data_IF_781582811060
#
_entry.id   IF_781582811060
#
_cell.length_a   1.000
_cell.length_b   1.000
_cell.length_c   1.000
_cell.angle_alpha   90.00
_cell.angle_beta   90.00
_cell.angle_gamma   90.00
#
_symmetry.space_group_name_H-M   'P 1'
#
loop_
_entity.id
_entity.type
_entity.pdbx_description
1 polymer ?
#
# COMPACT_ATOMS: atom_id res chain seq x y z
N UNK A 1 -18.27 -10.73 -58.32
CA UNK A 1 -17.75 -9.39 -59.52
C UNK A 1 -17.31 -8.18 -58.91
N UNK A 2 -16.03 -7.91 -59.62
CA UNK A 2 -15.29 -7.04 -59.49
C UNK A 2 -14.24 -6.96 -58.30
N UNK A 3 -12.74 -6.99 -58.73
CA UNK A 3 -11.99 -6.75 -58.18
C UNK A 3 -11.99 -5.30 -57.80
N UNK A 4 -10.75 -4.37 -57.18
CA UNK A 4 -9.83 -3.60 -57.47
C UNK A 4 -8.67 -3.49 -56.48
N UNK A 5 -7.57 -3.66 -57.07
CA UNK A 5 -6.26 -3.48 -56.37
C UNK A 5 -5.77 -2.37 -56.64
N UNK A 6 -5.15 -1.37 -55.57
CA UNK A 6 -4.13 -0.25 -55.76
C UNK A 6 -3.32 -0.10 -54.60
N UNK A 7 -2.16 -0.78 -54.16
CA UNK A 7 -0.75 0.10 -55.13
C UNK A 7 -0.41 0.12 -53.80
N UNK A 8 1.41 -0.40 -53.48
CA UNK A 8 2.12 -0.13 -52.88
C UNK A 8 3.32 0.99 -53.17
N UNK A 9 3.62 2.00 -52.23
CA UNK A 9 4.83 2.94 -52.81
C UNK A 9 5.70 2.65 -51.51
N UNK A 10 6.81 2.17 -51.65
CA UNK A 10 8.48 2.39 -51.11
C UNK A 10 8.75 3.59 -51.20
N UNK A 11 9.35 4.12 -50.08
CA UNK A 11 10.18 5.27 -50.17
C UNK A 11 11.53 5.17 -49.62
N UNK A 12 12.76 5.02 -49.53
CA UNK A 12 14.24 4.48 -48.98
C UNK A 12 14.26 6.17 -48.50
N UNK A 13 15.54 6.04 -47.43
CA UNK A 13 16.21 6.98 -46.50
C UNK A 13 17.20 7.32 -47.01
N UNK A 14 17.32 9.06 -47.48
CA UNK A 14 17.93 9.33 -47.56
C UNK A 14 19.75 9.55 -46.46
N UNK A 15 20.97 9.54 -47.16
CA UNK A 15 22.07 9.49 -46.58
C UNK A 15 22.30 10.89 -46.60
N UNK A 16 23.13 11.33 -44.92
CA UNK A 16 23.73 12.77 -45.44
C UNK A 16 25.04 12.42 -44.50
N UNK A 17 25.89 13.01 -45.70
CA UNK A 17 27.40 13.34 -46.22
C UNK A 17 28.38 13.66 -44.61
N UNK A 18 29.25 13.13 -44.21
CA UNK A 18 30.46 13.78 -43.49
C UNK A 18 30.55 15.02 -43.74
N UNK A 19 31.21 15.84 -42.98
CA UNK A 19 32.34 17.07 -43.27
C UNK A 19 33.38 16.83 -41.66
N UNK A 20 34.58 17.02 -42.63
CA UNK A 20 35.88 16.71 -41.85
C UNK A 20 36.17 17.50 -40.44
N UNK A 21 36.93 17.44 -39.99
CA UNK A 21 37.38 17.46 -38.52
C UNK A 21 38.78 18.56 -39.22
N UNK A 22 38.69 19.78 -38.82
CA UNK A 22 40.14 21.12 -38.62
C UNK A 22 40.58 20.82 -37.31
N UNK A 23 42.01 20.10 -37.72
CA UNK A 23 43.26 20.34 -36.59
C UNK A 23 43.68 21.56 -36.51
N UNK A 24 43.51 21.96 -35.34
CA UNK A 24 44.39 23.30 -34.85
C UNK A 24 45.51 23.06 -33.88
N UNK A 25 46.61 23.44 -34.09
CA UNK A 25 47.97 23.44 -33.75
C UNK A 25 48.12 24.69 -32.81
N UNK A 26 48.52 24.73 -31.59
CA UNK A 26 48.60 26.23 -30.68
C UNK A 26 49.68 25.96 -30.24
N UNK A 27 50.60 26.63 -30.23
CA UNK A 27 52.13 26.94 -29.53
C UNK A 27 52.12 27.31 -28.45
N UNK A 28 53.04 26.36 -27.61
CA UNK A 28 53.49 26.77 -25.97
C UNK A 28 54.24 27.55 -25.98
N UNK A 29 54.59 28.79 -25.41
CA UNK A 29 55.43 29.70 -24.95
C UNK A 29 55.85 29.23 -23.42
N UNK A 30 57.20 28.74 -23.36
CA UNK A 30 57.87 28.54 -22.56
C UNK A 30 58.45 29.65 -21.46
N UNK A 31 58.02 30.65 -20.21
CA UNK A 31 58.59 31.26 -19.51
C UNK A 31 59.06 30.55 -17.93
N UNK A 32 60.35 30.85 -18.06
CA UNK A 32 61.12 30.26 -16.68
C UNK A 32 60.45 31.48 -15.54
N UNK A 33 60.16 31.51 -14.82
CA UNK A 33 60.47 32.94 -13.04
C UNK A 33 59.93 31.85 -12.03
N UNK A 34 61.06 32.16 -11.21
CA UNK A 34 61.39 31.87 -10.21
C UNK A 34 60.47 31.40 -9.06
N UNK A 35 61.12 30.42 -8.15
CA UNK A 35 60.33 29.89 -7.29
C UNK A 35 59.98 30.69 -6.11
N UNK A 36 59.24 31.60 -5.39
CA UNK A 36 58.77 32.12 -3.99
C UNK A 36 58.13 31.10 -3.25
N UNK A 37 58.84 30.42 -2.31
CA UNK A 37 58.25 29.68 -1.11
C UNK A 37 57.04 30.49 -0.43
N UNK A 38 55.63 30.65 -0.76
CA UNK A 38 54.96 31.21 -0.18
C UNK A 38 53.97 29.74 1.00
N UNK A 39 54.16 29.70 1.90
CA UNK A 39 53.39 28.87 2.98
C UNK A 39 52.27 29.26 2.71
N UNK A 40 51.28 28.61 2.06
CA UNK A 40 49.84 28.82 2.82
C UNK A 40 49.10 28.38 3.82
N UNK A 41 49.19 28.10 4.79
CA UNK A 41 48.37 27.93 5.47
C UNK A 41 46.94 27.79 5.22
N UNK A 42 47.02 26.69 4.81
CA UNK A 42 45.69 25.67 4.30
C UNK A 42 44.37 25.43 5.42
N UNK A 43 43.51 27.09 5.93
CA UNK A 43 43.01 26.60 7.06
C UNK A 43 41.94 25.38 6.37
N UNK A 44 41.76 24.67 7.46
CA UNK A 44 40.51 23.75 7.67
C UNK A 44 39.31 24.12 7.58
N UNK A 45 38.78 24.03 6.48
CA UNK A 45 37.39 24.50 6.75
C UNK A 45 36.71 23.68 7.54
N UNK A 46 35.73 24.19 8.48
CA UNK A 46 35.14 23.49 9.26
C UNK A 46 33.93 22.57 8.53
N UNK A 47 33.90 20.99 9.23
CA UNK A 47 33.38 20.21 9.13
C UNK A 47 32.17 20.07 9.42
N UNK A 48 31.29 20.88 8.76
CA UNK A 48 30.00 20.90 9.13
C UNK A 48 29.21 19.25 9.43
N UNK A 49 29.02 19.51 11.15
CA UNK A 49 29.10 18.64 11.99
C UNK A 49 27.13 18.18 11.24
N UNK A 50 27.09 16.86 10.37
CA UNK A 50 25.97 16.20 9.84
C UNK A 50 25.44 16.34 10.77
N UNK A 51 24.01 17.44 11.04
CA UNK A 51 23.21 17.20 11.75
C UNK A 51 22.30 15.85 12.30
N UNK A 52 22.38 15.63 13.47
CA UNK A 52 21.67 14.18 13.59
C UNK A 52 20.18 13.88 12.99
N UNK A 53 19.74 13.13 12.43
CA UNK A 53 18.47 13.26 11.95
C UNK A 53 17.27 13.12 12.92
N UNK A 54 16.40 14.20 12.87
CA UNK A 54 15.23 14.07 13.69
C UNK A 54 14.89 12.44 14.16
N UNK A 55 14.69 12.70 15.30
CA UNK A 55 14.51 11.55 15.99
C UNK A 55 12.87 11.14 15.23
N UNK A 56 13.06 9.91 15.18
CA UNK A 56 12.17 8.63 14.44
C UNK A 56 10.91 8.74 16.20
N UNK A 57 10.00 9.44 15.17
CA UNK A 57 8.75 9.48 15.58
C UNK A 57 8.13 8.36 16.63
N UNK A 58 7.44 8.26 17.96
CA UNK A 58 7.14 7.37 18.67
C UNK A 58 5.94 6.78 17.58
N UNK A 59 5.86 5.98 17.03
CA UNK A 59 4.73 5.20 16.73
C UNK A 59 4.38 4.01 16.98
N UNK A 60 3.07 3.73 17.07
CA UNK A 60 2.65 2.76 18.05
C UNK A 60 1.31 1.87 16.85
N UNK A 61 1.31 0.81 16.83
CA UNK A 61 0.51 -0.42 15.92
C UNK A 61 0.04 -0.99 16.73
N UNK A 62 -1.34 -1.21 16.48
CA UNK A 62 -2.02 -1.98 17.30
C UNK A 62 -2.91 -3.10 15.92
N UNK A 63 -3.06 -4.16 16.94
CA UNK A 63 -3.69 -4.88 15.79
C UNK A 63 -5.04 -5.61 16.08
N UNK A 64 -5.93 -5.08 15.86
CA UNK A 64 -7.71 -5.72 16.39
C UNK A 64 -7.44 -7.40 15.15
N UNK A 65 -7.78 -8.72 16.53
CA UNK A 65 -8.96 -9.78 15.53
C UNK A 65 -10.02 -9.59 15.31
N UNK A 66 -9.84 -9.24 13.88
CA UNK A 66 -11.50 -9.05 13.24
C UNK A 66 -11.63 -10.67 13.05
N UNK A 67 -11.45 -11.66 13.05
CA UNK A 67 -11.91 -12.96 12.73
C UNK A 67 -11.65 -13.73 11.83
N UNK A 68 -11.72 -14.53 10.96
CA UNK A 68 -11.28 -15.41 9.96
C UNK A 68 -12.27 -15.35 9.04
N UNK A 69 -11.45 -16.18 8.03
CA UNK A 69 -12.78 -16.41 6.54
C UNK A 69 -12.29 -18.00 6.10
N UNK A 70 -13.23 -18.80 6.51
CA UNK A 70 -13.41 -19.92 5.97
C UNK A 70 -12.89 -20.05 4.31
N UNK A 71 -12.14 -21.04 3.93
CA UNK A 71 -12.09 -21.45 1.97
C UNK A 71 -13.27 -22.67 2.18
N UNK A 72 -14.03 -21.78 1.12
CA UNK A 72 -15.36 -22.59 0.75
C UNK A 72 -14.85 -23.88 0.15
N UNK A 73 -13.96 -23.45 -1.13
CA UNK A 73 -13.07 -24.25 -1.88
C UNK A 73 -11.42 -24.47 -1.96
N UNK A 74 -11.09 -25.05 -0.94
CA UNK A 74 -9.37 -25.01 -1.04
C UNK A 74 -8.68 -25.62 -2.08
N UNK A 75 -9.25 -26.68 -2.86
CA UNK A 75 -8.87 -27.20 -3.18
C UNK A 75 -7.53 -26.75 -4.22
N UNK A 76 -8.23 -25.84 -5.29
CA UNK A 76 -7.40 -25.08 -6.58
C UNK A 76 -6.02 -24.49 -5.53
N UNK A 77 -6.66 -23.94 -4.36
CA UNK A 77 -5.39 -23.34 -3.26
C UNK A 77 -4.48 -24.19 -3.22
N UNK A 78 -4.65 -25.33 -2.20
CA UNK A 78 -4.11 -26.69 -2.44
C UNK A 78 -3.09 -26.84 -3.13
N UNK A 79 -3.40 -26.76 -4.45
CA UNK A 79 -2.70 -27.54 -5.62
C UNK A 79 -1.58 -26.28 -6.54
N UNK A 80 -1.89 -25.54 -5.61
CA UNK A 80 -0.85 -24.62 -5.92
C UNK A 80 0.19 -23.90 -4.62
N UNK A 81 0.22 -25.06 -3.54
CA UNK A 81 1.59 -24.91 -2.59
C UNK A 81 0.55 -24.02 -1.61
N UNK A 82 -0.61 -23.36 -1.56
CA UNK A 82 -1.23 -23.09 -0.50
C UNK A 82 -1.23 -24.34 0.84
N UNK A 83 -0.50 -24.00 2.04
CA UNK A 83 -0.91 -25.21 3.25
C UNK A 83 -1.42 -24.67 3.99
N UNK A 84 -2.67 -23.62 4.36
CA UNK A 84 -3.11 -22.93 5.12
C UNK A 84 -4.77 -22.09 4.18
N UNK A 85 -5.66 -22.23 4.21
CA UNK A 85 -6.29 -21.56 3.07
C UNK A 85 -7.28 -21.11 3.72
N UNK A 86 -7.49 -21.33 4.98
CA UNK A 86 -8.50 -20.27 6.22
C UNK A 86 -7.85 -19.07 6.03
N UNK A 87 -8.10 -17.92 5.98
CA UNK A 87 -7.82 -16.38 6.26
C UNK A 87 -7.96 -15.51 7.52
N UNK A 88 -6.98 -14.94 7.96
CA UNK A 88 -7.05 -13.73 9.18
C UNK A 88 -7.91 -12.53 8.20
N UNK A 89 -8.62 -11.51 9.59
CA UNK A 89 -8.96 -10.78 9.03
C UNK A 89 -8.82 -10.12 10.63
N UNK A 90 -7.94 -8.56 9.59
CA UNK A 90 -7.45 -7.65 11.13
C UNK A 90 -7.77 -6.13 10.52
N UNK A 91 -7.78 -5.28 11.38
CA UNK A 91 -7.71 -4.00 11.00
C UNK A 91 -6.34 -3.90 12.11
N UNK A 92 -5.46 -2.95 11.86
CA UNK A 92 -4.92 -2.25 12.69
C UNK A 92 -5.04 -0.44 13.08
N UNK A 93 -4.69 0.02 14.08
CA UNK A 93 -4.87 1.31 14.32
C UNK A 93 -3.29 2.16 14.55
N UNK A 94 -2.78 2.53 13.56
CA UNK A 94 -1.53 3.43 13.66
C UNK A 94 -1.74 4.85 14.69
N UNK A 95 -1.08 4.54 16.11
CA UNK A 95 -1.00 6.12 16.68
C UNK A 95 0.53 6.87 16.34
N UNK A 96 0.34 8.07 15.84
CA UNK A 96 1.40 8.92 16.03
C UNK A 96 1.00 9.88 16.59
N UNK A 97 2.21 10.83 17.43
CA UNK A 97 2.09 11.74 17.84
C UNK A 97 1.02 12.81 17.21
N UNK A 98 1.09 13.17 15.81
CA UNK A 98 0.37 13.97 14.68
C UNK A 98 -1.42 13.04 14.61
N UNK A 99 -1.63 12.29 15.33
CA UNK A 99 -3.03 11.83 15.05
C UNK A 99 -2.79 10.45 15.09
N UNK A 100 -4.27 9.60 14.70
CA UNK A 100 -4.22 8.29 14.39
C UNK A 100 -5.09 7.89 12.87
N UNK A 101 -4.64 6.41 12.22
CA UNK A 101 -4.82 6.39 11.44
C UNK A 101 -5.67 4.79 11.60
N UNK A 102 -6.96 4.76 11.34
CA UNK A 102 -7.36 3.09 10.69
C UNK A 102 -7.31 2.84 9.64
N UNK A 103 -6.39 1.25 10.01
CA UNK A 103 -6.81 0.81 8.59
C UNK A 103 -7.17 -0.04 8.19
N UNK A 104 -8.20 -0.45 7.59
CA UNK A 104 -9.51 -1.17 7.30
C UNK A 104 -10.06 -1.85 8.24
N UNK A 105 -11.37 -2.30 8.22
CA UNK A 105 -12.71 -1.99 9.48
C UNK A 105 -13.07 -3.99 9.16
N UNK A 106 -13.00 -4.64 9.03
CA UNK A 106 -13.33 -6.16 9.30
C UNK A 106 -14.27 -6.54 7.91
N UNK A 107 -15.11 -7.79 8.50
CA UNK A 107 -15.76 -8.53 7.90
C UNK A 107 -17.18 -8.28 8.33
N UNK A 108 -17.30 -8.37 9.46
CA UNK A 108 -18.88 -8.47 9.69
C UNK A 108 -18.52 -7.15 10.40
N UNK A 109 -20.30 -6.48 10.49
CA UNK A 109 -20.35 -5.41 10.91
C UNK A 109 -20.76 -5.76 13.00
N UNK A 110 -20.58 -4.69 13.52
CA UNK A 110 -20.52 -4.84 14.82
C UNK A 110 -21.42 -4.78 15.49
N UNK A 111 -22.75 -4.38 14.73
CA UNK A 111 -24.03 -4.24 15.26
C UNK A 111 -24.69 -6.14 15.30
N UNK A 112 -23.73 -6.59 14.21
CA UNK A 112 -24.28 -8.34 14.01
C UNK A 112 -23.20 -9.17 15.01
N UNK A 113 -22.04 -9.06 15.54
CA UNK A 113 -20.99 -9.46 16.60
C UNK A 113 -22.15 -9.65 17.61
N UNK A 114 -22.39 -11.04 17.91
CA UNK A 114 -23.02 -11.61 19.14
C UNK A 114 -22.17 -11.78 20.19
N UNK A 115 -22.47 -12.08 22.07
CA UNK A 115 -21.65 -12.91 22.29
C UNK A 115 -21.33 -13.89 22.32
N UNK A 116 -20.05 -14.64 22.02
CA UNK A 116 -19.86 -15.55 22.05
C UNK A 116 -19.39 -15.38 20.54
N UNK A 117 -19.66 -14.83 19.51
CA UNK A 117 -19.00 -14.73 18.54
C UNK A 117 -20.05 -14.76 17.36
N UNK A 118 -20.08 -14.68 16.17
CA UNK A 118 -20.54 -14.68 14.85
C UNK A 118 -20.16 -15.46 13.87
N UNK A 119 -21.10 -16.04 13.20
CA UNK A 119 -20.89 -16.74 11.71
C UNK A 119 -21.63 -16.27 10.64
N UNK A 120 -21.01 -15.81 9.60
CA UNK A 120 -21.69 -15.15 8.46
C UNK A 120 -21.34 -15.61 7.44
N UNK A 121 -21.89 -16.47 6.68
CA UNK A 121 -21.44 -17.13 5.33
C UNK A 121 -20.05 -18.18 5.69
N UNK A 122 -18.74 -17.29 5.19
CA UNK A 122 -17.55 -17.89 5.49
C UNK A 122 -16.72 -16.95 6.62
N UNK A 123 -17.15 -16.12 7.12
CA UNK A 123 -17.02 -15.24 8.12
C UNK A 123 -17.23 -15.76 9.75
N UNK A 124 -16.00 -15.72 10.08
CA UNK A 124 -16.57 -15.47 12.36
C UNK A 124 -15.45 -14.66 12.88
N UNK A 125 -16.10 -14.23 13.69
CA UNK A 125 -15.80 -12.82 14.25
C UNK A 125 -16.71 -13.28 15.59
N UNK A 126 -15.45 -12.77 16.85
CA UNK A 126 -15.98 -12.94 17.81
C UNK A 126 -15.48 -11.61 18.94
N UNK A 127 -14.85 -10.59 18.08
CA UNK A 127 -14.79 -9.42 18.65
C UNK A 127 -15.13 -8.58 18.02
N UNK A 128 -16.10 -7.37 18.45
CA UNK A 128 -16.09 -5.88 17.40
C UNK A 128 -14.91 -5.18 17.47
N UNK A 129 -15.03 -4.74 16.62
CA UNK A 129 -13.76 -3.71 16.15
C UNK A 129 -13.92 -2.18 17.40
N UNK A 130 -15.06 -1.76 17.37
CA UNK A 130 -15.37 -1.05 18.41
C UNK A 130 -15.10 -1.01 19.90
N UNK A 131 -15.65 -2.49 19.93
CA UNK A 131 -14.54 -2.89 21.45
C UNK A 131 -13.42 -2.96 21.50
N UNK A 132 -12.67 -3.93 20.82
CA UNK A 132 -11.09 -3.35 21.29
C UNK A 132 -10.62 -2.38 21.18
N UNK A 133 -11.30 -1.19 20.10
CA UNK A 133 -10.83 0.30 20.02
C UNK A 133 -11.07 0.87 21.78
N UNK A 134 -12.36 0.80 22.64
CA UNK A 134 -12.11 0.49 23.68
C UNK A 134 -11.38 0.18 24.51
N UNK A 135 -11.27 -1.20 24.58
CA UNK A 135 -10.54 -1.98 25.41
C UNK A 135 -8.92 -0.84 25.96
N UNK A 136 -7.99 0.09 24.41
CA UNK A 136 -7.47 0.64 24.25
C UNK A 136 -7.67 2.18 24.84
N UNK A 137 -8.80 2.87 24.83
CA UNK A 137 -9.02 3.79 25.49
C UNK A 137 -9.95 4.95 24.12
N UNK A 138 -10.13 3.93 22.66
CA UNK A 138 -10.49 4.81 21.84
C UNK A 138 -12.05 4.42 21.37
N UNK A 139 -12.71 5.72 20.68
CA UNK A 139 -14.17 5.45 20.42
C UNK A 139 -13.90 5.99 18.69
N UNK A 140 -14.85 5.27 17.39
CA UNK A 140 -15.17 5.53 16.62
C UNK A 140 -14.66 6.96 15.91
N UNK A 141 -14.87 7.89 16.71
CA UNK A 141 -14.96 9.42 17.02
C UNK A 141 -13.75 10.07 16.83
N UNK A 142 -12.64 9.11 17.78
CA UNK A 142 -11.08 9.26 18.06
C UNK A 142 -10.01 9.47 17.23
N UNK A 143 -10.93 8.98 16.12
CA UNK A 143 -10.12 8.26 14.97
C UNK A 143 -10.17 9.56 13.32
N UNK A 144 -8.72 10.16 13.67
CA UNK A 144 -8.71 11.25 12.70
C UNK A 144 -8.60 10.91 11.08
N UNK A 145 -7.74 9.57 10.39
CA UNK A 145 -7.78 9.22 9.64
C UNK A 145 -8.54 7.89 9.58
N UNK A 146 -9.23 7.11 8.30
CA UNK A 146 -9.30 6.48 7.96
C UNK A 146 -9.06 5.85 6.57
N UNK A 147 -8.55 4.79 6.45
CA UNK A 147 -7.78 4.21 4.55
C UNK A 147 -8.30 2.55 4.87
N UNK A 148 -9.18 2.15 3.55
CA UNK A 148 -9.51 1.21 3.37
C UNK A 148 -8.19 0.84 2.46
N UNK A 149 -7.94 -0.46 3.13
CA UNK A 149 -7.04 -0.85 1.51
C UNK A 149 -7.59 -1.20 0.00
N UNK A 150 -8.67 -1.78 0.30
CA UNK A 150 -9.87 -1.84 -0.46
C UNK A 150 -11.30 -2.01 -0.39
N UNK A 151 -12.32 -1.73 -1.27
CA UNK A 151 -13.68 -2.07 -0.87
C UNK A 151 -14.05 -3.51 -0.33
N UNK A 152 -13.44 -4.23 -0.56
CA UNK A 152 -14.06 -5.85 -0.71
C UNK A 152 -15.06 -5.45 1.37
N UNK A 153 -15.43 -6.56 0.79
CA UNK A 153 -16.54 -6.97 2.13
C UNK A 153 -15.62 -7.31 3.92
N UNK A 154 -14.61 -7.76 3.56
CA UNK A 154 -13.65 -8.07 4.49
C UNK A 154 -12.66 -7.06 4.92
N UNK A 155 -12.66 -6.10 4.51
CA UNK A 155 -11.82 -4.87 4.68
C UNK A 155 -12.65 -4.04 5.28
N UNK A 156 -13.73 -3.68 4.80
CA UNK A 156 -14.73 -2.09 4.83
C UNK A 156 -16.09 -2.67 5.55
N UNK A 157 -16.41 -3.92 6.40
CA UNK A 157 -17.75 -3.69 7.02
C UNK A 157 -18.16 -2.76 8.04
N UNK A 158 -17.14 -2.18 8.87
CA UNK A 158 -17.25 -1.37 9.71
C UNK A 158 -17.11 0.31 9.27
N UNK A 159 -17.02 0.50 7.98
CA UNK A 159 -16.56 1.79 7.36
C UNK A 159 -17.46 2.65 7.57
N UNK A 160 -18.85 2.86 7.50
CA UNK A 160 -19.53 3.63 8.54
C UNK A 160 -19.30 4.01 9.97
N UNK A 161 -18.56 3.65 10.67
CA UNK A 161 -18.45 3.81 11.89
C UNK A 161 -17.69 4.81 12.14
N UNK A 162 -16.59 5.24 11.54
CA UNK A 162 -15.85 5.99 10.52
C UNK A 162 -15.72 7.03 9.28
N UNK A 163 -17.21 7.30 9.52
CA UNK A 163 -17.93 8.77 8.56
C UNK A 163 -17.49 9.53 8.66
N UNK A 164 -17.30 10.05 10.31
CA UNK A 164 -16.58 11.14 10.51
C UNK A 164 -15.21 11.39 10.58
N UNK A 165 -14.21 10.38 10.32
CA UNK A 165 -12.99 10.18 9.60
C UNK A 165 -12.71 11.14 8.64
N UNK A 166 -11.57 12.01 8.83
CA UNK A 166 -11.11 12.40 7.03
C UNK A 166 -10.45 10.52 7.01
N UNK A 167 -11.15 10.53 4.81
CA UNK A 167 -11.22 9.44 4.27
C UNK A 167 -10.21 9.80 3.07
N UNK A 168 -8.90 8.73 3.22
CA UNK A 168 -8.24 8.65 2.60
C UNK A 168 -7.91 7.17 1.83
N UNK A 169 -8.17 8.14 0.39
CA UNK A 169 -8.40 6.86 -0.77
C UNK A 169 -8.37 7.13 -2.03
N UNK A 170 -7.43 6.23 -3.10
CA UNK A 170 -7.12 6.30 -3.98
C UNK A 170 -7.92 6.52 -4.89
N UNK A 171 -8.31 7.80 -6.07
CA UNK A 171 -9.08 7.91 -7.19
C UNK A 171 -10.05 7.33 -7.75
N UNK A 172 -9.08 6.15 -8.07
CA UNK A 172 -9.78 4.76 -8.98
C UNK A 172 -10.42 4.25 -7.69
N UNK A 173 -10.14 3.83 -6.73
CA UNK A 173 -11.03 3.20 -5.67
C UNK A 173 -12.26 4.10 -5.53
N UNK A 174 -12.12 5.31 -5.03
CA UNK A 174 -13.60 6.01 -4.63
C UNK A 174 -14.41 5.97 -5.80
N UNK A 175 -13.91 5.90 -7.00
CA UNK A 175 -14.78 6.08 -8.12
C UNK A 175 -15.35 4.70 -8.55
N UNK A 176 -15.05 3.12 -8.47
CA UNK A 176 -15.32 2.07 -8.34
C UNK A 176 -16.53 2.04 -6.92
N UNK A 177 -16.37 2.71 -6.06
CA UNK A 177 -17.39 2.65 -4.37
C UNK A 177 -18.36 3.47 -4.91
N UNK A 178 -18.51 4.43 -5.75
CA UNK A 178 -19.57 5.40 -5.62
C UNK A 178 -19.36 6.02 -7.49
N UNK A 179 -19.68 5.11 -8.22
CA UNK A 179 -19.52 5.88 -9.37
C UNK A 179 -20.73 6.78 -9.61
N UNK A 180 -20.64 7.72 -10.45
CA UNK A 180 -21.66 9.03 -11.07
C UNK A 180 -22.60 7.94 -11.68
N UNK A 181 -22.13 6.78 -12.42
CA UNK A 181 -23.01 6.21 -13.66
C UNK A 181 -22.99 4.91 -12.82
N UNK A 182 -24.46 3.80 -12.76
CA UNK A 182 -24.08 2.55 -12.27
C UNK A 182 -23.46 1.46 -13.41
N UNK A 183 -22.22 1.02 -12.76
CA UNK A 183 -21.46 -0.11 -13.84
C UNK A 183 -22.18 -1.47 -14.02
N UNK A 184 -21.75 -1.86 -15.33
CA UNK A 184 -22.38 -3.31 -16.11
C UNK A 184 -22.39 -4.63 -14.53
N UNK A 185 -21.66 -4.16 -13.94
CA UNK A 185 -21.48 -5.44 -12.52
C UNK A 185 -21.25 -4.14 -11.27
N UNK A 186 -22.09 -3.43 -11.16
CA UNK A 186 -21.81 -3.05 -9.62
C UNK A 186 -21.71 -4.15 -8.51
N UNK A 187 -20.89 -3.33 -7.13
CA UNK A 187 -20.54 -4.02 -6.37
C UNK A 187 -21.83 -4.29 -5.15
N UNK A 188 -21.87 -5.92 -4.48
CA UNK A 188 -22.63 -5.62 -3.79
C UNK A 188 -23.26 -5.19 -3.37
N UNK A 189 -24.84 -4.69 -3.15
CA UNK A 189 -25.51 -3.50 -2.81
C UNK A 189 -25.47 -3.81 -0.88
N UNK A 190 -25.21 -5.20 -0.65
CA UNK A 190 -25.07 -5.72 1.25
C UNK A 190 -23.25 -5.37 1.35
N UNK A 191 -22.66 -5.00 0.51
CA UNK A 191 -21.27 -5.17 0.86
C UNK A 191 -21.09 -3.16 0.73
N UNK A 192 -21.85 -2.78 -0.34
CA UNK A 192 -21.79 -1.06 -0.28
C UNK A 192 -22.45 -0.49 0.54
N UNK A 193 -23.59 -0.67 1.21
CA UNK A 193 -24.44 -0.58 2.58
C UNK A 193 -23.29 -0.39 3.47
N UNK A 194 -22.26 -1.30 3.71
CA UNK A 194 -21.68 -1.26 5.17
C UNK A 194 -20.69 -0.36 5.12
N UNK A 195 -20.69 0.74 4.07
CA UNK A 195 -19.83 2.02 3.96
C UNK A 195 -20.30 3.36 2.85
N UNK A 196 -21.58 3.12 2.84
CA UNK A 196 -22.49 3.83 2.22
C UNK A 196 -22.27 5.34 2.74
N UNK A 197 -22.02 5.40 4.30
CA UNK A 197 -21.66 6.76 5.04
C UNK A 197 -20.30 7.42 3.96
N UNK A 198 -19.41 6.63 3.86
CA UNK A 198 -18.15 7.68 3.33
C UNK A 198 -18.31 8.21 2.15
N UNK A 199 -19.18 8.19 1.64
CA UNK A 199 -20.04 8.80 0.34
C UNK A 199 -20.00 10.49 0.63
N UNK A 200 -20.44 10.91 2.11
CA UNK A 200 -20.48 12.42 2.46
C UNK A 200 -19.40 12.68 3.46
N UNK A 201 -18.42 11.34 3.35
CA UNK A 201 -17.04 11.98 4.81
C UNK A 201 -16.10 13.08 3.93
N UNK A 202 -15.56 13.85 4.95
CA UNK A 202 -14.39 14.29 4.26
C UNK A 202 -13.22 13.63 3.94
N UNK A 203 -13.09 13.54 2.54
CA UNK A 203 -12.28 12.67 1.48
C UNK A 203 -10.85 13.81 1.24
N UNK A 204 -9.57 12.96 1.29
CA UNK A 204 -9.02 13.21 0.26
C UNK A 204 -8.72 12.05 -0.55
N UNK A 205 -8.51 12.76 -1.60
CA UNK A 205 -8.30 11.87 -2.89
C UNK A 205 -6.61 11.53 -3.28
N UNK A 206 -6.48 10.58 -3.03
CA UNK A 206 -5.27 10.17 -3.58
C UNK A 206 -5.00 9.74 -5.03
N UNK A 207 -3.63 10.00 -5.75
CA UNK A 207 -3.14 9.73 -6.50
C UNK A 207 -1.19 9.26 -6.87
N UNK A 208 -1.21 8.27 -5.99
CA UNK A 208 -0.11 7.31 -5.66
C UNK A 208 0.18 7.71 -4.50
N UNK A 209 1.43 7.11 -3.89
CA UNK A 209 1.76 6.97 -2.97
C UNK A 209 1.73 8.32 -1.85
N UNK A 210 1.02 8.53 -0.74
CA UNK A 210 0.87 9.27 0.16
C UNK A 210 1.36 9.57 1.76
N UNK A 211 2.18 10.29 2.26
CA UNK A 211 3.21 10.42 3.57
C UNK A 211 1.64 10.96 4.67
N UNK A 212 1.18 10.40 5.54
CA UNK A 212 0.20 10.64 6.21
C UNK A 212 -0.12 11.64 6.89
N UNK A 213 1.36 12.00 7.48
CA UNK A 213 2.05 12.28 8.44
C UNK A 213 3.17 13.25 8.31
N UNK A 214 3.46 13.24 6.69
CA UNK A 214 4.09 14.48 6.66
C UNK A 214 5.85 14.11 6.87
N UNK A 215 6.03 12.87 7.68
CA UNK A 215 7.32 12.59 8.23
C UNK A 215 8.06 11.48 7.94
N UNK A 216 7.23 10.35 6.83
CA UNK A 216 7.59 9.31 6.00
C UNK A 216 7.68 8.25 7.15
N UNK A 217 7.13 8.25 8.04
CA UNK A 217 6.47 6.99 9.39
C UNK A 217 5.39 6.43 8.75
N UNK A 218 4.57 7.10 7.96
CA UNK A 218 3.13 6.47 7.52
C UNK A 218 2.89 6.81 6.77
N UNK A 219 2.93 5.72 5.19
CA UNK A 219 3.09 6.05 4.11
C UNK A 219 2.13 5.09 3.03
N UNK A 220 0.98 5.52 3.10
CA UNK A 220 -0.33 4.69 2.04
C UNK A 220 0.57 4.70 1.17
N UNK A 221 0.96 3.77 0.06
CA UNK A 221 1.26 3.04 -1.24
C UNK A 221 0.31 2.38 -2.07
N UNK A 222 0.43 3.76 -3.35
CA UNK A 222 -0.29 3.08 -3.96
C UNK A 222 -0.48 1.47 -5.46
N UNK A 223 -1.22 0.28 -4.69
CA UNK A 223 -0.90 -0.88 -5.24
C UNK A 223 -2.10 -1.00 -6.26
N UNK A 224 -2.79 -0.45 -7.34
CA UNK A 224 -3.91 -1.16 -7.62
C UNK A 224 -3.43 -2.50 -8.25
N UNK A 225 -4.47 -3.27 -8.88
CA UNK A 225 -4.32 -4.15 -9.44
C UNK A 225 -5.30 -5.34 -8.69
N UNK A 226 -5.64 -5.82 -6.98
CA UNK A 226 -6.50 -6.18 -6.54
C UNK A 226 -8.20 -5.97 -6.72
N UNK A 227 -7.75 -4.58 -6.59
CA UNK A 227 -8.98 -3.37 -6.94
C UNK A 227 -8.36 -2.21 -7.79
N UNK A 228 -8.92 -1.33 -8.26
CA UNK A 228 -8.80 -0.55 -8.80
C UNK A 228 -7.61 0.64 -9.07
N UNK A 229 -8.26 0.54 -7.18
CA UNK A 229 -7.23 1.82 -6.48
C UNK A 229 -6.88 0.86 -5.04
N UNK A 230 -6.13 -0.08 -5.24
CA UNK A 230 -5.69 -1.14 -4.27
C UNK A 230 -4.79 0.00 -3.29
N UNK A 231 -4.86 -0.24 -2.33
CA UNK A 231 -3.44 0.58 -1.25
C UNK A 231 -2.60 -0.27 -0.45
N UNK A 232 -1.54 -0.20 -0.01
CA UNK A 232 -0.92 -1.31 1.11
C UNK A 232 -0.24 0.46 1.81
N UNK A 233 0.17 -0.44 3.54
CA UNK A 233 0.44 0.74 4.21
C UNK A 233 1.75 0.14 4.51
N UNK A 234 2.90 1.59 4.36
CA UNK A 234 4.47 1.31 5.06
C UNK A 234 4.30 2.20 6.38
N UNK A 235 4.71 1.75 7.39
CA UNK A 235 4.83 1.83 8.84
C UNK A 235 6.10 1.63 9.14
N UNK A 236 7.24 2.84 9.91
CA UNK A 236 8.23 2.75 10.25
C UNK A 236 8.20 2.71 11.94
N UNK A 237 8.57 1.80 12.48
CA UNK A 237 8.44 1.59 13.88
C UNK A 237 10.03 1.66 14.68
N UNK A 238 9.93 2.00 15.74
CA UNK A 238 11.17 2.44 15.87
C UNK A 238 11.85 1.72 16.69
N UNK A 239 11.26 0.34 17.26
CA UNK A 239 11.60 -0.78 17.76
C UNK A 239 11.88 -1.87 16.91
N UNK A 240 10.29 -2.24 15.94
CA UNK A 240 10.35 -3.26 15.66
C UNK A 240 10.97 -3.14 13.76
N UNK A 241 10.94 -2.02 13.72
CA UNK A 241 11.95 -1.57 12.48
C UNK A 241 10.46 -1.30 11.47
N UNK A 242 10.71 -1.00 9.83
CA UNK A 242 10.09 -1.01 8.96
C UNK A 242 9.17 -1.97 8.57
N UNK A 243 7.81 -1.61 8.14
CA UNK A 243 7.12 -2.88 7.74
C UNK A 243 6.30 -2.47 6.75
N UNK A 244 5.50 -3.84 6.00
CA UNK A 244 4.56 -3.11 5.01
C UNK A 244 3.23 -4.06 5.40
N UNK A 245 2.04 -3.45 5.37
CA UNK A 245 0.65 -4.27 5.52
C UNK A 245 0.04 -4.15 3.74
N UNK A 246 0.38 -5.45 3.80
CA UNK A 246 0.08 -5.86 2.20
C UNK A 246 -1.16 -5.16 1.75
N UNK A 247 -2.66 -5.63 2.57
CA UNK A 247 -4.02 -5.39 2.15
C UNK A 247 -4.29 -6.96 1.07
N UNK A 248 -4.56 -6.97 0.05
CA UNK A 248 -4.86 -8.09 -0.65
C UNK A 248 -3.59 -7.98 -1.68
N UNK A 249 -3.02 -6.98 -1.97
CA UNK A 249 -1.71 -7.44 -2.75
C UNK A 249 -1.14 -8.98 -2.46
N UNK A 250 -1.01 -9.25 -1.68
CA UNK A 250 -0.83 -11.11 -1.40
C UNK A 250 -1.92 -11.36 -0.39
N UNK A 251 -2.63 -12.62 -0.65
CA UNK A 251 -3.37 -13.02 0.28
C UNK A 251 -2.41 -14.23 1.07
N UNK A 252 -1.90 -14.67 0.31
CA UNK A 252 -0.84 -16.29 1.12
C UNK A 252 0.64 -15.93 0.64
N UNK A 253 1.72 -16.82 1.71
CA UNK A 253 2.70 -16.65 1.88
C UNK A 253 3.33 -16.82 -0.20
N UNK A 254 3.09 -17.40 -0.19
CA UNK A 254 3.01 -18.79 -1.28
C UNK A 254 2.85 -17.66 -3.16
N UNK A 255 2.21 -16.81 -2.52
CA UNK A 255 1.87 -15.71 -3.72
C UNK A 255 3.00 -15.16 -4.59
N UNK A 256 4.26 -14.96 -3.07
CA UNK A 256 5.38 -13.91 -3.61
C UNK A 256 6.28 -14.78 -4.60
N UNK A 257 5.89 -16.29 -4.84
CA UNK A 257 6.66 -17.29 -5.73
C UNK A 257 5.96 -17.78 -6.84
N UNK A 258 4.44 -17.50 -6.98
CA UNK A 258 4.21 -17.89 -7.67
C UNK A 258 4.05 -17.10 -8.91
N UNK A 259 4.07 -18.25 -9.89
CA UNK A 259 4.02 -17.19 -11.61
C UNK A 259 2.77 -16.43 -11.67
N UNK A 260 1.56 -17.56 -11.26
CA UNK A 260 0.49 -17.24 -11.76
C UNK A 260 -0.57 -16.43 -10.12
N UNK A 261 -1.49 -15.46 -10.99
CA UNK A 261 -2.17 -15.01 -9.74
C UNK A 261 -3.36 -16.21 -9.25
N UNK A 262 -3.23 -16.08 -8.08
CA UNK A 262 -4.45 -16.57 -7.00
C UNK A 262 -6.00 -16.06 -7.88
N UNK A 263 -6.95 -16.67 -8.53
CA UNK A 263 -8.25 -16.65 -8.81
C UNK A 263 -9.02 -15.67 -7.64
N UNK A 264 -8.63 -15.12 -6.69
CA UNK A 264 -9.18 -13.77 -5.67
C UNK A 264 -9.98 -12.75 -6.75
N UNK A 265 -11.09 -13.11 -7.18
CA UNK A 265 -12.17 -12.10 -7.90
C UNK A 265 -12.16 -10.15 -7.64
N UNK A 266 -10.77 -9.84 -8.05
CA UNK A 266 -10.70 -8.62 -7.86
C UNK A 266 -11.59 -7.82 -9.26
N UNK A 267 -11.55 -6.42 -9.35
CA UNK A 267 -11.98 -6.46 -10.60
C UNK A 267 -11.03 -5.69 -10.94
N UNK A 268 -10.08 -5.55 -10.85
CA UNK A 268 -8.43 -5.29 -10.98
C UNK A 268 -7.86 -5.34 -12.40
N UNK A 269 -6.49 -5.52 -12.56
CA UNK A 269 -6.18 -5.60 -13.90
C UNK A 269 -4.26 -6.63 -13.31
N UNK A 270 -4.35 -7.59 -13.99
CA UNK A 270 -3.12 -8.60 -13.44
C UNK A 270 -2.19 -8.08 -13.61
N UNK A 271 -1.59 -6.65 -14.57
CA UNK A 271 -0.73 -6.42 -15.20
C UNK A 271 -0.40 -5.35 -14.12
N UNK A 272 -1.32 -4.80 -13.47
CA UNK A 272 -1.28 -3.38 -12.70
C UNK A 272 -0.70 -4.41 -10.99
N UNK A 273 -0.99 -5.59 -10.87
CA UNK A 273 -0.66 -6.08 -9.71
C UNK A 273 0.28 -6.65 -9.65
N UNK A 274 0.87 -7.08 -10.81
CA UNK A 274 2.18 -7.62 -10.96
C UNK A 274 3.20 -6.58 -10.83
N UNK A 275 3.07 -5.04 -11.13
CA UNK A 275 3.69 -4.21 -11.28
C UNK A 275 3.26 -3.56 -9.65
N UNK A 276 2.49 -3.57 -8.92
CA UNK A 276 2.43 -3.01 -7.85
C UNK A 276 2.97 -4.11 -6.71
N UNK A 277 3.15 -5.44 -7.24
CA UNK A 277 3.80 -6.75 -6.29
C UNK A 277 5.26 -6.40 -6.56
N UNK A 278 5.94 -6.10 -7.55
CA UNK A 278 7.33 -5.66 -7.83
C UNK A 278 7.89 -4.50 -7.64
N UNK A 279 6.60 -3.49 -6.92
CA UNK A 279 7.29 -1.93 -6.25
C UNK A 279 7.27 -2.16 -4.98
N UNK A 280 6.32 -3.01 -4.17
CA UNK A 280 6.37 -3.30 -2.81
C UNK A 280 7.76 -4.66 -2.74
N UNK A 281 7.71 -5.38 -3.42
CA UNK A 281 9.26 -6.00 -3.46
C UNK A 281 10.60 -4.96 -3.23
N UNK A 282 10.62 -4.30 -3.98
CA UNK A 282 11.74 -3.36 -4.50
C UNK A 282 11.53 -2.34 -3.06
N UNK A 283 10.81 -2.18 -2.64
CA UNK A 283 10.79 -1.47 -1.05
C UNK A 283 11.04 -2.16 0.16
N UNK A 284 10.61 -3.16 0.21
CA UNK A 284 11.04 -3.92 0.86
C UNK A 284 12.64 -3.87 0.99
N UNK A 285 12.96 -4.82 0.00
CA UNK A 285 14.83 -4.35 -0.07
C UNK A 285 14.88 -3.61 0.41
N UNK A 286 14.87 -2.28 -0.15
CA UNK A 286 15.42 -0.88 -0.27
C UNK A 286 15.26 -0.25 1.18
N UNK A 287 14.20 -0.78 2.12
CA UNK A 287 14.15 -0.18 3.71
C UNK A 287 14.59 -1.55 4.41
N UNK A 288 14.98 -2.30 3.96
CA UNK A 288 14.61 -3.80 5.01
C UNK A 288 14.00 -4.05 5.61
N UNK A 289 12.30 -3.75 5.03
CA UNK A 289 11.36 -3.70 5.70
C UNK A 289 10.39 -5.13 5.50
N UNK A 290 9.87 -5.48 6.54
CA UNK A 290 9.01 -6.83 6.59
C UNK A 290 8.03 -6.84 6.09
N UNK A 291 7.54 -7.46 5.68
CA UNK A 291 5.71 -8.21 5.04
C UNK A 291 5.20 -8.51 5.50
N UNK A 292 3.96 -8.16 6.13
CA UNK A 292 2.87 -8.73 6.67
C UNK A 292 1.77 -8.93 6.23
N UNK A 293 1.23 -9.80 5.31
CA UNK A 293 0.19 -10.30 4.63
C UNK A 293 -0.84 -10.61 5.70
N UNK A 294 -2.31 -9.73 5.46
CA UNK A 294 -3.03 -9.45 6.07
C UNK A 294 -3.95 -10.55 6.49
N UNK A 295 -3.84 -12.13 5.42
CA UNK A 295 -4.75 -12.89 5.60
C UNK A 295 -3.96 -13.99 5.70
N UNK A 296 -2.40 -14.08 6.46
CA UNK A 296 -1.57 -14.91 6.67
C UNK A 296 -2.03 -15.44 8.08
N UNK A 297 -3.19 -16.44 8.12
CA UNK A 297 -3.99 -16.93 9.42
C UNK A 297 -2.58 -17.42 10.15
N UNK A 298 -1.46 -18.49 9.78
CA UNK A 298 -0.31 -18.76 10.65
C UNK A 298 0.38 -17.92 10.86
N UNK A 299 1.00 -16.66 10.32
CA UNK A 299 1.44 -15.38 10.61
C UNK A 299 0.83 -14.90 11.86
N UNK A 300 -0.21 -14.32 11.29
CA UNK A 300 -1.25 -13.63 12.24
C UNK A 300 -1.55 -14.42 13.80
N UNK A 301 -1.64 -15.05 13.72
CA UNK A 301 -1.56 -16.42 14.77
C UNK A 301 -0.54 -15.86 15.87
N UNK A 302 0.55 -15.67 15.51
CA UNK A 302 1.66 -15.32 15.98
C UNK A 302 2.18 -13.78 16.60
N UNK A 303 1.49 -13.14 15.86
CA UNK A 303 1.21 -11.41 16.13
C UNK A 303 0.76 -11.13 17.57
N UNK A 304 1.40 -10.04 17.79
CA UNK A 304 0.40 -9.50 19.90
C UNK A 304 -0.40 -8.85 19.04
N UNK A 305 -2.05 -8.72 19.53
CA UNK A 305 -3.20 -8.48 19.20
C UNK A 305 -3.59 -7.38 20.32
N UNK A 306 -3.85 -6.48 20.29
CA UNK A 306 -4.59 -5.65 20.94
C UNK A 306 -5.21 -6.33 22.71
N UNK A 307 -4.38 -5.43 23.66
CA UNK A 307 -4.31 -3.94 23.85
C UNK A 307 -2.69 -4.10 23.76
N UNK A 308 -1.74 -5.13 23.26
CA UNK A 308 -0.67 -5.13 23.03
C UNK A 308 -0.54 -3.97 21.89
N UNK A 309 0.70 -3.37 21.55
CA UNK A 309 1.41 -2.65 20.40
C UNK A 309 2.24 -3.29 19.39
N UNK A 310 2.66 -2.98 19.01
CA UNK A 310 4.35 -2.61 18.14
C UNK A 310 4.49 -1.21 18.03
N UNK A 311 5.78 -0.77 18.46
CA UNK A 311 6.58 0.50 18.50
C UNK A 311 8.00 0.15 17.84
#
# INVERSE_FOLDING_TARGET
>A
MHCSAAHHQSSKPAALRGRPRRLSTLFLPVFAGLAMLGMTLWGAAPVKAQGASPPTPTVKLYIFDLGSLHSANPEPLLKRGVTVTDMSVVAYLVVHPRGTLLWDSGTIPDELVKPGGTTVARATVTKTLSGQLAEIGYKPADINYLALSHYHYDHSANGNQFAGSTWLVQRPERAAMFPDTPPANPIDPNVTEKFSALAKSKTVLLDGDHDVFGDGSVVILSTPGHTPGHQSLFVRLAKTGPLVLSGDLYHYPAERTLKDFLPFGGRGSDAQEAASKAKVEALLKDKGAMLWIQHDLVADAKLKKSPAYYD
#
